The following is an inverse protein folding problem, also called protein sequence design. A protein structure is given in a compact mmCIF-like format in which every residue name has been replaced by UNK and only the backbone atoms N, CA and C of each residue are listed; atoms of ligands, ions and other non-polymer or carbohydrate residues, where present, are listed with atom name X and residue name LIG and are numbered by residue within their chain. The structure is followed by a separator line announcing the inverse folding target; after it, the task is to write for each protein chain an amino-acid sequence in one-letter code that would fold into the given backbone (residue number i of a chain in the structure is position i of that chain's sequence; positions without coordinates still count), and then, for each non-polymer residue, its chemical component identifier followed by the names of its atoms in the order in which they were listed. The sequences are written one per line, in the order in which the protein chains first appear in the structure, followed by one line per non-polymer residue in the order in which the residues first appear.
data_IF_288924811039
#
_entry.id   IF_288924811039
#
_cell.length_a   1.000
_cell.length_b   1.000
_cell.length_c   1.000
_cell.angle_alpha   90.00
_cell.angle_beta   90.00
_cell.angle_gamma   90.00
#
_symmetry.space_group_name_H-M   'P 1'
#
loop_
_entity.id
_entity.type
_entity.pdbx_description
1 polymer ?
#
# COMPACT_ATOMS: atom_id res chain seq x y z
N UNK A 1 -6.68 1.45 -3.07
CA UNK A 1 -5.72 0.69 -3.95
C UNK A 1 -4.96 -0.03 -3.66
N UNK A 2 -3.99 -1.28 -3.82
CA UNK A 2 -3.12 -1.75 -3.56
C UNK A 2 -1.92 -2.41 -4.62
N UNK A 3 -0.62 -1.78 -4.45
CA UNK A 3 0.39 -2.20 -5.44
C UNK A 3 1.75 -2.50 -4.81
N UNK A 4 1.67 -3.85 -5.43
CA UNK A 4 3.26 -4.58 -4.83
C UNK A 4 4.48 -4.62 -5.48
N UNK A 5 5.56 -4.52 -4.92
CA UNK A 5 6.88 -3.94 -6.05
C UNK A 5 7.88 -4.76 -5.16
N UNK A 6 8.93 -5.30 -5.89
CA UNK A 6 9.56 -6.51 -5.30
C UNK A 6 10.17 -7.15 -5.84
N UNK A 7 9.99 -7.40 -7.37
CA UNK A 7 10.76 -8.32 -7.90
C UNK A 7 11.83 -7.99 -8.22
N UNK A 8 12.81 -9.13 -7.95
CA UNK A 8 14.07 -9.44 -7.77
C UNK A 8 14.69 -8.81 -7.02
N UNK A 9 13.84 -8.49 -5.84
CA UNK A 9 14.17 -7.54 -4.32
C UNK A 9 14.31 -8.81 -3.54
N UNK A 10 14.82 -8.42 -1.94
CA UNK A 10 14.90 -9.26 -0.84
C UNK A 10 13.75 -9.65 0.08
N UNK A 11 12.63 -8.93 -0.24
CA UNK A 11 10.85 -9.12 -0.26
C UNK A 11 10.42 -7.98 -0.66
N UNK A 12 8.95 -8.47 -0.50
CA UNK A 12 8.24 -7.43 -0.98
C UNK A 12 7.34 -6.00 -0.13
N UNK A 13 7.82 -5.38 -0.58
CA UNK A 13 7.05 -4.07 -0.82
C UNK A 13 5.53 -3.56 -1.72
N UNK A 14 4.73 -2.81 -0.46
CA UNK A 14 3.48 -2.17 -1.21
C UNK A 14 3.06 -1.03 -0.85
N UNK A 15 2.49 -0.30 -1.72
CA UNK A 15 2.00 1.11 -2.17
C UNK A 15 0.48 0.89 -1.87
N UNK A 16 0.08 1.21 -0.64
CA UNK A 16 -1.25 1.39 0.08
C UNK A 16 -1.87 2.48 -0.45
N UNK A 17 -3.39 2.67 -1.17
CA UNK A 17 -3.63 3.73 -2.01
C UNK A 17 -5.11 3.68 -0.67
N UNK A 18 -4.97 3.96 0.69
CA UNK A 18 -6.06 3.97 1.53
C UNK A 18 -7.35 4.84 0.57
N UNK A 19 -8.92 4.34 0.67
CA UNK A 19 -9.89 5.13 0.75
C UNK A 19 -10.12 5.97 2.13
N UNK A 20 -9.93 7.35 2.17
CA UNK A 20 -10.09 7.81 3.53
C UNK A 20 -11.86 7.04 4.42
N UNK A 21 -12.80 8.12 3.54
CA UNK A 21 -13.78 7.36 4.00
C UNK A 21 -13.98 5.66 4.60
N UNK A 22 -13.69 4.82 4.12
CA UNK A 22 -13.67 3.47 4.49
C UNK A 22 -12.46 3.48 5.29
N UNK A 23 -11.62 4.09 5.29
CA UNK A 23 -10.76 4.06 6.34
C UNK A 23 -11.44 4.37 7.86
N UNK A 24 -12.00 5.74 7.90
CA UNK A 24 -12.84 6.37 8.90
C UNK A 24 -13.99 5.54 9.38
N UNK A 25 -14.71 4.82 7.96
CA UNK A 25 -15.70 4.12 8.54
C UNK A 25 -15.30 2.86 9.10
N UNK A 26 -14.11 2.03 8.90
CA UNK A 26 -13.28 0.98 9.61
C UNK A 26 -13.18 1.40 11.16
N UNK A 27 -12.35 3.04 11.31
CA UNK A 27 -11.51 3.13 12.80
C UNK A 27 -12.79 3.32 13.39
N UNK A 28 -14.06 4.34 12.66
CA UNK A 28 -15.17 4.56 13.61
C UNK A 28 -15.61 2.96 14.16
N UNK A 29 -15.91 2.08 13.37
CA UNK A 29 -16.22 0.48 13.51
C UNK A 29 -15.58 -0.03 14.75
N UNK A 30 -14.32 0.26 15.00
CA UNK A 30 -13.30 -0.25 15.90
C UNK A 30 -13.19 1.13 17.52
N UNK A 31 -14.26 1.59 16.94
CA UNK A 31 -14.10 3.10 18.32
C UNK A 31 -12.63 3.69 18.49
N UNK A 32 -12.10 3.54 17.60
CA UNK A 32 -10.70 4.57 17.41
C UNK A 32 -10.84 6.00 16.38
N UNK A 33 -9.87 7.01 17.10
CA UNK A 33 -9.69 8.16 16.12
C UNK A 33 -8.98 7.99 15.28
N UNK A 34 -8.99 8.56 13.75
CA UNK A 34 -8.49 9.10 12.44
C UNK A 34 -7.26 9.38 12.95
N UNK A 35 -6.30 8.40 13.09
CA UNK A 35 -4.48 9.18 13.43
C UNK A 35 -3.77 8.51 12.41
N UNK A 36 -3.07 9.01 11.65
CA UNK A 36 -2.09 8.22 10.42
C UNK A 36 -1.48 6.95 11.50
N UNK A 37 -1.50 6.89 13.00
CA UNK A 37 -1.10 5.81 13.91
C UNK A 37 -2.01 4.73 13.49
N UNK A 38 -3.01 5.13 13.66
CA UNK A 38 -4.41 4.32 13.44
C UNK A 38 -4.26 3.42 11.86
N UNK A 39 -4.52 4.60 11.21
CA UNK A 39 -4.57 4.11 9.77
C UNK A 39 -3.31 3.47 9.29
N UNK A 40 -2.03 3.60 9.93
CA UNK A 40 -0.69 2.66 9.76
C UNK A 40 -1.07 1.50 10.80
N UNK A 41 -1.45 1.02 11.86
CA UNK A 41 -1.85 0.12 12.57
C UNK A 41 -3.20 -0.52 11.74
N UNK A 42 -4.14 -0.01 11.28
CA UNK A 42 -4.93 -1.07 10.42
C UNK A 42 -4.89 -1.72 9.36
N UNK A 43 -3.95 -0.55 8.63
CA UNK A 43 -3.32 -0.98 7.57
C UNK A 43 -2.30 -2.81 7.65
N UNK A 44 -1.13 -2.43 8.52
CA UNK A 44 -0.54 -3.63 9.26
C UNK A 44 -1.19 -4.59 9.42
N UNK A 45 -2.21 -4.67 10.14
CA UNK A 45 -3.27 -5.83 10.30
C UNK A 45 -3.05 -6.20 9.28
N UNK A 46 -4.35 -5.78 8.14
CA UNK A 46 -4.83 -6.28 7.21
C UNK A 46 -3.89 -7.20 6.50
N UNK A 47 -2.41 -6.61 6.51
CA UNK A 47 -1.74 -7.13 5.81
C UNK A 47 -0.98 -8.35 6.46
N UNK A 48 -0.76 -8.13 7.46
CA UNK A 48 -0.44 -9.14 8.61
C UNK A 48 -1.39 -10.56 8.56
N UNK A 49 -2.20 -10.59 8.25
CA UNK A 49 -3.81 -11.23 8.10
C UNK A 49 -3.19 -11.97 6.58
N UNK A 50 -2.95 -10.95 5.89
CA UNK A 50 -2.93 -12.29 4.67
C UNK A 50 -1.53 -12.24 4.59
N UNK A 51 -0.19 -12.06 4.86
CA UNK A 51 1.10 -12.34 4.83
C UNK A 51 0.72 -14.00 5.48
N UNK A 52 0.01 -14.24 6.85
CA UNK A 52 -0.53 -15.48 7.48
C UNK A 52 -0.89 -16.52 6.27
N UNK A 53 -1.53 -16.15 5.52
CA UNK A 53 -1.98 -17.00 4.47
C UNK A 53 -0.81 -17.18 3.22
N UNK A 54 0.65 -16.52 3.47
CA UNK A 54 1.58 -16.31 2.40
C UNK A 54 2.63 -17.35 2.38
N UNK A 55 3.71 -17.72 2.27
CA UNK A 55 4.96 -17.92 2.50
C UNK A 55 5.87 -16.89 2.49
N UNK A 56 6.89 -17.43 3.63
CA UNK A 56 7.74 -15.98 3.79
C UNK A 56 8.48 -15.40 2.85
N UNK A 57 8.74 -15.91 1.59
CA UNK A 57 9.12 -15.32 0.24
C UNK A 57 8.22 -14.02 -0.23
N UNK A 58 6.79 -14.35 -0.36
CA UNK A 58 5.93 -13.62 -0.42
C UNK A 58 5.34 -12.95 0.40
N UNK A 59 5.48 -12.64 1.61
CA UNK A 59 5.03 -11.97 2.42
C UNK A 59 5.58 -10.15 2.20
N UNK A 60 4.50 -9.56 2.44
CA UNK A 60 4.94 -8.25 1.94
C UNK A 60 5.44 -7.34 3.48
N UNK A 61 6.61 -6.93 3.46
CA UNK A 61 7.77 -6.80 4.76
C UNK A 61 6.93 -5.43 4.89
N UNK A 62 7.48 -4.69 4.02
CA UNK A 62 6.88 -3.03 4.30
C UNK A 62 5.79 -2.75 3.43
N UNK A 63 4.98 -1.63 3.68
CA UNK A 63 4.27 -0.60 3.06
C UNK A 63 4.43 0.75 3.20
N UNK A 64 3.81 1.86 2.49
CA UNK A 64 4.10 2.84 2.01
C UNK A 64 2.30 3.40 2.00
N UNK A 65 1.72 4.71 3.06
CA UNK A 65 0.69 4.74 2.93
C UNK A 65 0.89 5.94 1.76
N UNK A 66 -0.05 5.92 0.14
CA UNK A 66 0.10 7.01 -0.06
C UNK A 66 -1.58 8.23 -0.09
N UNK A 67 -0.72 9.35 -0.34
CA UNK A 67 -1.96 10.45 0.10
C UNK A 67 -2.73 10.53 -1.08
N UNK A 68 -2.16 10.39 -2.59
CA UNK A 68 -3.20 10.97 -3.78
C UNK A 68 -3.62 9.58 -4.10
N UNK A 69 -4.70 9.69 -4.74
CA UNK A 69 -5.57 8.37 -5.04
C UNK A 69 -5.09 8.45 -6.70
N UNK A 70 -4.94 7.00 -7.02
CA UNK A 70 -4.75 6.31 -8.33
C UNK A 70 -5.83 6.86 -8.93
N UNK A 71 -5.85 7.87 -10.30
CA UNK A 71 -6.64 8.31 -11.08
C UNK A 71 -6.84 8.09 -12.67
N UNK A 72 -7.39 8.33 -13.06
CA UNK A 72 -7.77 7.76 -14.46
C UNK A 72 -6.73 8.88 -15.67
N UNK A 73 -7.61 10.20 -15.07
CA UNK A 73 -6.45 11.54 -15.11
C UNK A 73 -5.12 11.68 -15.02
N UNK A 74 -4.70 11.02 -13.43
CA UNK A 74 -3.15 10.98 -13.59
C UNK A 74 -2.48 10.35 -14.38
N UNK A 75 -3.16 9.22 -15.19
CA UNK A 75 -2.44 8.41 -16.01
C UNK A 75 -1.99 7.06 -14.98
N UNK A 76 -2.29 6.95 -14.33
CA UNK A 76 -1.74 5.79 -13.21
C UNK A 76 -2.79 4.51 -13.20
N UNK A 77 -4.14 4.88 -13.68
CA UNK A 77 -5.12 3.93 -13.74
C UNK A 77 -5.29 4.08 -15.66
N UNK A 78 -5.79 2.65 -16.00
CA UNK A 78 -6.59 2.78 -17.21
C UNK A 78 -8.25 2.79 -17.41
N UNK A 79 -8.42 3.43 -18.23
CA UNK A 79 -10.33 3.94 -18.78
C UNK A 79 -10.83 2.98 -17.92
N UNK A 80 -10.76 1.51 -17.84
CA UNK A 80 -11.33 0.22 -17.21
C UNK A 80 -11.05 0.36 -15.51
N UNK A 81 -10.45 1.42 -15.52
CA UNK A 81 -10.11 1.37 -13.72
C UNK A 81 -8.60 0.54 -13.27
N UNK A 82 -7.99 -0.08 -13.85
CA UNK A 82 -7.11 -1.15 -13.70
C UNK A 82 -6.13 -0.02 -13.49
N UNK A 83 -5.12 -0.36 -12.33
CA UNK A 83 -3.97 0.07 -12.07
C UNK A 83 -2.90 -0.28 -13.50
N UNK A 84 -2.40 0.96 -13.99
CA UNK A 84 -1.08 0.74 -14.56
C UNK A 84 0.07 0.89 -14.16
N UNK A 85 0.64 -0.43 -13.55
CA UNK A 85 2.11 -0.88 -12.81
C UNK A 85 2.78 0.03 -12.94
N UNK A 86 2.98 -0.52 -14.49
CA UNK A 86 4.23 0.85 -15.16
C UNK A 86 4.57 2.15 -14.89
N UNK A 87 3.46 2.61 -15.17
CA UNK A 87 3.24 4.32 -14.86
C UNK A 87 3.69 4.82 -13.00
N UNK A 88 2.94 3.43 -12.01
CA UNK A 88 3.19 3.93 -11.28
C UNK A 88 4.39 3.65 -10.81
N UNK A 89 4.98 2.35 -10.97
CA UNK A 89 6.70 1.98 -11.03
C UNK A 89 7.81 3.65 -11.39
N UNK A 90 7.29 3.88 -12.45
CA UNK A 90 8.23 4.85 -12.83
C UNK A 90 7.62 6.40 -12.28
N UNK A 91 6.60 6.56 -11.73
CA UNK A 91 6.32 7.65 -10.85
C UNK A 91 6.73 7.62 -8.82
N UNK A 92 6.62 6.00 -8.48
CA UNK A 92 6.65 6.25 -6.97
C UNK A 92 7.89 4.97 -6.78
N UNK A 93 8.98 4.94 -8.32
CA UNK A 93 9.71 3.35 -8.32
C UNK A 93 10.98 4.12 -6.67
N UNK A 94 11.23 5.39 -6.64
CA UNK A 94 12.03 5.71 -5.83
C UNK A 94 11.23 5.83 -4.06
N UNK A 95 9.72 5.78 -4.29
CA UNK A 95 9.06 5.82 -2.55
C UNK A 95 9.70 4.39 -2.46
N UNK A 96 8.96 2.96 -3.58
CA UNK A 96 9.43 2.15 -2.94
C UNK A 96 10.41 1.49 -2.74
N UNK A 97 11.53 2.14 -3.31
CA UNK A 97 13.24 1.69 -2.95
C UNK A 97 13.53 2.06 -2.06
N UNK A 98 13.43 3.35 -1.34
CA UNK A 98 13.24 4.02 -0.17
C UNK A 98 13.13 2.77 1.23
N UNK A 99 11.68 2.53 0.92
CA UNK A 99 11.26 1.02 1.63
C UNK A 99 12.66 0.39 2.00
N UNK A 100 13.44 0.20 1.20
CA UNK A 100 14.60 -0.95 0.97
C UNK A 100 15.32 -0.44 1.79
N UNK A 101 16.15 0.79 1.31
CA UNK A 101 16.82 1.59 2.50
C UNK A 101 16.47 2.14 3.51
N UNK A 102 15.45 2.43 4.06
CA UNK A 102 15.24 2.46 5.00
C UNK A 102 14.85 1.27 6.34
N UNK A 103 16.32 1.45 7.05
CA UNK A 103 16.99 0.17 7.67
C UNK A 103 15.40 -0.11 9.17
N UNK A 104 15.66 -1.58 9.40
CA UNK A 104 14.89 -1.38 9.90
C UNK A 104 14.78 -1.28 11.35
#
# INVERSE_FOLDING_TARGET
HVVVYGDGQKFLVAGVWPNQPAIEAALKEQGASVSPEAIRALLDKRIERVNSELASYETIKKIVVMDEPLSVEGGLLTPTLKVKRKAVYERYGKVFAGLYEAKP
#
